data_IF_575445692087
#
_entry.id   IF_575445692087
#
_cell.length_a   1.000
_cell.length_b   1.000
_cell.length_c   1.000
_cell.angle_alpha   90.00
_cell.angle_beta   90.00
_cell.angle_gamma   90.00
#
_symmetry.space_group_name_H-M   'P 1'
#
loop_
_entity.id
_entity.type
_entity.pdbx_description
1 polymer ?
#
# COMPACT_ATOMS: atom_id res chain seq x y z
N UNK A 1 -10.14 -9.52 -0.27
CA UNK A 1 -10.09 -8.05 0.68
C UNK A 1 -9.84 -7.55 -1.00
N UNK A 2 -11.08 -6.59 -1.79
CA UNK A 2 -10.51 -6.31 -2.48
C UNK A 2 -9.97 -5.06 -2.38
N UNK A 3 -10.14 -4.44 -1.35
CA UNK A 3 -9.40 -2.98 -0.77
C UNK A 3 -8.11 -3.06 -0.77
N UNK A 4 -7.75 -3.87 -0.19
CA UNK A 4 -6.25 -4.40 0.09
C UNK A 4 -5.27 -4.77 -1.16
N UNK A 5 -6.06 -5.37 -1.99
CA UNK A 5 -5.38 -6.06 -3.36
C UNK A 5 -5.18 -4.82 -4.20
N UNK A 6 -6.33 -3.74 -4.13
CA UNK A 6 -6.58 -2.69 -4.89
C UNK A 6 -5.12 -1.64 -4.58
N UNK A 7 -4.87 -2.05 -3.62
CA UNK A 7 -3.85 -1.03 -2.98
C UNK A 7 -2.53 -1.41 -2.81
N UNK A 8 -2.57 -3.09 -3.43
CA UNK A 8 -0.85 -3.12 -3.32
C UNK A 8 -1.04 -2.97 -4.84
N UNK A 9 -1.80 -3.20 -5.87
CA UNK A 9 -1.48 -2.91 -7.27
C UNK A 9 -1.07 -1.04 -7.43
N UNK A 10 -1.99 -0.63 -6.43
CA UNK A 10 -1.38 0.70 -6.73
C UNK A 10 -0.02 1.03 -6.33
N UNK A 11 0.11 0.74 -5.41
CA UNK A 11 1.56 0.53 -4.82
C UNK A 11 2.88 0.00 -5.62
N UNK A 12 1.97 -1.19 -6.76
CA UNK A 12 3.00 -1.42 -7.55
C UNK A 12 3.41 -0.80 -8.50
N UNK A 13 2.61 0.27 -9.01
CA UNK A 13 2.50 0.77 -10.55
C UNK A 13 2.19 2.30 -10.29
N UNK A 14 2.20 2.48 -8.90
CA UNK A 14 2.86 4.19 -8.68
C UNK A 14 3.39 5.05 -7.86
N UNK A 15 3.73 5.92 -7.31
CA UNK A 15 4.85 6.73 -6.46
C UNK A 15 3.77 7.61 -5.60
N UNK A 16 2.38 7.23 -5.85
CA UNK A 16 1.73 7.95 -4.66
C UNK A 16 1.80 7.58 -3.48
N UNK A 17 1.82 8.53 -2.24
CA UNK A 17 2.11 8.01 -0.63
C UNK A 17 0.76 7.30 -0.27
N UNK A 18 1.36 7.13 0.98
CA UNK A 18 0.19 5.63 1.51
C UNK A 18 -0.72 6.38 1.81
N UNK A 19 -0.87 7.22 2.24
CA UNK A 19 -2.00 8.42 2.51
C UNK A 19 -2.70 8.59 1.27
N UNK A 20 -2.45 8.60 0.19
CA UNK A 20 -2.87 8.84 -1.08
C UNK A 20 -3.38 7.53 -1.58
N UNK A 21 -2.63 6.61 -1.24
CA UNK A 21 -3.30 5.54 -1.74
C UNK A 21 -4.34 4.53 -1.00
N UNK A 22 -4.68 5.20 0.61
CA UNK A 22 -5.48 4.85 1.66
C UNK A 22 -7.14 5.34 0.94
N UNK A 23 -6.54 6.65 0.51
CA UNK A 23 -7.73 7.50 0.36
C UNK A 23 -8.90 7.10 -0.63
N UNK A 24 -7.28 6.70 -1.90
CA UNK A 24 -7.61 6.04 -3.12
C UNK A 24 -9.18 4.47 -3.26
N UNK A 25 -8.49 3.71 -2.03
CA UNK A 25 -9.11 2.76 -1.99
C UNK A 25 -9.99 2.60 -0.87
N UNK A 26 -10.65 4.03 -0.50
CA UNK A 26 -11.97 4.26 0.21
C UNK A 26 -11.58 3.57 1.18
N UNK A 27 -10.69 3.90 2.34
CA UNK A 27 -10.21 3.46 3.57
C UNK A 27 -10.36 4.69 4.14
N UNK A 28 -10.78 4.93 5.33
CA UNK A 28 -10.97 6.20 6.41
C UNK A 28 -9.60 6.75 6.67
N UNK A 29 -9.36 5.96 7.02
CA UNK A 29 -7.92 6.53 7.80
C UNK A 29 -6.65 5.98 7.23
N UNK A 30 -5.45 6.04 7.28
CA UNK A 30 -4.11 5.84 6.80
C UNK A 30 -3.64 4.49 7.63
N UNK A 31 -4.17 5.16 8.90
CA UNK A 31 -3.75 3.98 10.21
C UNK A 31 -4.58 2.62 10.05
N UNK A 32 -6.01 2.55 9.64
CA UNK A 32 -6.80 1.53 9.61
C UNK A 32 -6.07 0.96 8.19
N UNK A 33 -5.80 1.70 7.39
CA UNK A 33 -5.40 0.97 5.95
C UNK A 33 -3.86 0.67 6.44
N UNK A 34 -3.16 0.91 7.38
CA UNK A 34 -1.85 0.22 7.23
C UNK A 34 -1.92 -0.91 7.94
N UNK A 35 -3.13 -1.28 9.15
CA UNK A 35 -3.34 -2.13 9.65
C UNK A 35 -3.55 -3.12 8.59
N UNK A 36 -4.40 -3.09 8.53
CA UNK A 36 -5.57 -3.67 7.61
C UNK A 36 -4.48 -4.86 6.25
N UNK A 37 -3.48 -3.66 5.90
CA UNK A 37 -2.47 -3.84 4.78
C UNK A 37 -1.35 -5.25 5.50
N UNK A 38 -1.10 -5.04 6.29
CA UNK A 38 -0.11 -6.02 7.19
C UNK A 38 -0.78 -7.11 7.39
N UNK A 39 -1.90 -7.17 8.14
CA UNK A 39 -2.64 -8.08 8.18
C UNK A 39 -2.40 -9.38 6.67
N UNK A 40 -3.27 -8.37 5.77
CA UNK A 40 -3.56 -9.18 4.77
C UNK A 40 -2.44 -9.79 4.17
N UNK A 41 -1.54 -8.31 3.59
CA UNK A 41 -0.29 -9.27 2.72
C UNK A 41 1.07 -9.32 3.79
N UNK A 42 1.07 -8.85 4.78
CA UNK A 42 2.45 -9.74 5.57
C UNK A 42 3.09 -8.97 6.09
N UNK A 43 3.07 -7.51 5.57
CA UNK A 43 4.38 -6.38 5.91
C UNK A 43 3.88 -5.28 5.73
N UNK A 44 4.50 -3.94 6.44
CA UNK A 44 3.43 -3.22 6.33
C UNK A 44 3.56 -2.44 4.86
N UNK A 45 2.32 -1.44 4.68
CA UNK A 45 2.37 -0.67 3.17
C UNK A 45 3.63 0.20 3.10
N UNK A 46 4.44 0.72 4.08
CA UNK A 46 5.75 1.54 4.12
C UNK A 46 6.62 0.52 3.28
N UNK A 47 6.76 -0.86 4.16
CA UNK A 47 8.06 -1.58 3.42
C UNK A 47 7.88 -1.94 2.60
N UNK A 48 6.56 -2.46 1.98
CA UNK A 48 6.19 -2.99 1.02
C UNK A 48 6.55 -1.99 -0.38
N UNK A 49 5.96 -0.62 0.17
CA UNK A 49 6.40 0.41 -1.24
C UNK A 49 8.19 0.71 -1.30
N UNK A 50 8.73 0.22 -0.70
CA UNK A 50 10.41 0.62 -0.09
C UNK A 50 10.49 -0.25 -0.77
N UNK A 51 10.52 -1.97 -0.60
CA UNK A 51 11.34 -2.76 -1.25
C UNK A 51 10.89 -2.98 -2.87
N UNK A 52 9.97 -2.38 -3.37
CA UNK A 52 9.08 -2.32 -4.63
C UNK A 52 10.32 -1.15 -5.57
N UNK A 53 10.37 0.25 -4.47
CA UNK A 53 11.05 1.01 -5.15
C UNK A 53 12.88 0.40 -5.54
N UNK A 54 13.06 -0.22 -4.70
CA UNK A 54 14.48 -0.49 -4.66
C UNK A 54 14.73 -1.23 -6.22
N UNK A 55 13.48 -2.60 -5.97
CA UNK A 55 13.74 -3.08 -7.26
C UNK A 55 14.06 -2.31 -8.66
N UNK A 56 12.97 -1.05 -8.79
CA UNK A 56 13.09 -0.46 -9.75
C UNK A 56 14.31 0.60 -9.80
N UNK A 57 15.16 0.95 -9.03
CA UNK A 57 17.09 1.50 -9.05
C UNK A 57 17.65 0.86 -9.41
N UNK A 58 17.81 -0.79 -9.80
CA UNK A 58 18.54 -1.82 -9.84
C UNK A 58 18.25 -2.07 -11.33
#
# INVERSE_FOLDING_TARGET
MYRVFKAKEILLHSTLSIADVSAECGFESPAYFARVFKKHIGMSATKFQKVNAVQINS
#
